data_IF_725460531271
#
_entry.id   IF_725460531271
#
_cell.length_a   1.000
_cell.length_b   1.000
_cell.length_c   1.000
_cell.angle_alpha   90.00
_cell.angle_beta   90.00
_cell.angle_gamma   90.00
#
_symmetry.space_group_name_H-M   'P 1'
#
loop_
_entity.id
_entity.type
_entity.pdbx_description
1 polymer ?
#
# COMPACT_ATOMS: atom_id res chain seq x y z
N UNK A 1 27.16 20.64 -49.67
CA UNK A 1 27.35 19.95 -47.74
C UNK A 1 26.36 19.43 -46.96
N UNK A 2 25.98 18.43 -47.30
CA UNK A 2 25.41 17.61 -46.20
C UNK A 2 25.91 17.51 -44.98
N UNK A 3 26.01 18.01 -43.49
CA UNK A 3 26.53 17.74 -42.47
C UNK A 3 26.27 16.71 -41.48
N UNK A 4 26.60 15.86 -40.38
CA UNK A 4 26.96 14.15 -40.21
C UNK A 4 25.48 14.61 -39.55
N UNK A 5 24.38 13.27 -39.52
CA UNK A 5 23.73 13.23 -39.32
C UNK A 5 23.67 12.89 -37.63
N UNK A 6 23.46 13.34 -36.62
CA UNK A 6 24.03 13.09 -35.35
C UNK A 6 23.02 11.51 -34.59
N UNK A 7 23.63 10.35 -34.32
CA UNK A 7 22.59 9.18 -33.89
C UNK A 7 21.61 9.73 -32.84
N UNK A 8 20.25 8.75 -33.31
CA UNK A 8 19.85 9.06 -32.25
C UNK A 8 19.91 8.13 -30.89
N UNK A 9 19.03 9.01 -29.92
CA UNK A 9 19.36 8.08 -28.49
C UNK A 9 18.44 7.17 -28.60
N UNK A 10 18.84 5.87 -28.18
CA UNK A 10 17.80 5.10 -27.96
C UNK A 10 16.48 5.20 -27.12
N UNK A 11 15.22 5.25 -27.77
CA UNK A 11 14.13 4.98 -27.15
C UNK A 11 14.27 4.10 -25.62
N UNK A 12 13.85 4.76 -24.63
CA UNK A 12 13.72 3.69 -23.38
C UNK A 12 13.22 2.40 -23.79
N UNK A 13 14.00 1.43 -23.27
CA UNK A 13 13.02 0.05 -23.87
C UNK A 13 12.38 -0.02 -22.59
N UNK A 14 10.92 -0.16 -22.48
CA UNK A 14 9.94 -0.14 -21.82
C UNK A 14 10.39 -1.43 -20.78
N UNK A 15 10.28 -0.79 -20.20
CA UNK A 15 10.60 -1.76 -18.68
C UNK A 15 10.17 -2.74 -18.20
N UNK A 16 9.87 -3.98 -19.00
CA UNK A 16 9.19 -4.53 -18.92
C UNK A 16 9.73 -5.75 -17.86
N UNK A 17 10.87 -5.71 -16.84
CA UNK A 17 10.73 -6.84 -15.52
C UNK A 17 10.33 -5.94 -14.78
N UNK A 18 10.71 -4.28 -14.82
CA UNK A 18 9.47 -3.94 -13.37
C UNK A 18 7.69 -3.91 -13.48
N UNK A 19 7.66 -3.93 -15.10
CA UNK A 19 6.45 -4.17 -14.65
C UNK A 19 5.60 -5.65 -14.44
N UNK A 20 6.23 -6.86 -15.00
CA UNK A 20 5.91 -7.68 -14.11
C UNK A 20 6.17 -7.91 -13.01
N UNK A 21 7.17 -7.52 -12.52
CA UNK A 21 7.56 -7.39 -10.85
C UNK A 21 6.50 -6.77 -9.88
N UNK A 22 6.02 -5.43 -10.70
CA UNK A 22 4.98 -4.96 -10.20
C UNK A 22 3.69 -5.90 -10.18
N UNK A 23 3.46 -6.63 -10.96
CA UNK A 23 2.36 -7.61 -11.00
C UNK A 23 2.38 -8.79 -10.00
N UNK A 24 3.66 -9.19 -10.02
CA UNK A 24 3.58 -10.27 -9.16
C UNK A 24 3.92 -9.73 -7.50
N UNK A 25 4.35 -8.29 -7.19
CA UNK A 25 4.58 -8.19 -5.77
C UNK A 25 3.99 -7.31 -5.46
N UNK A 26 2.67 -7.37 -5.39
CA UNK A 26 1.16 -6.61 -5.39
C UNK A 26 0.19 -6.90 -4.15
N UNK A 27 -0.68 -5.97 -4.24
CA UNK A 27 -1.95 -6.68 -3.68
C UNK A 27 -2.59 -7.94 -4.84
N UNK A 28 -2.74 -8.61 -4.61
CA UNK A 28 -3.97 -9.76 -5.13
C UNK A 28 -5.29 -8.77 -5.19
N UNK A 29 -6.21 -8.71 -4.05
CA UNK A 29 -7.23 -8.33 -4.21
C UNK A 29 -7.43 -7.26 -2.96
N UNK A 30 -8.97 -6.26 -3.18
CA UNK A 30 -9.18 -4.76 -2.72
C UNK A 30 -10.22 -5.44 -2.30
N UNK A 31 -10.45 -4.84 -1.25
CA UNK A 31 -11.84 -5.20 -0.80
C UNK A 31 -12.48 -3.95 0.38
N UNK A 32 -13.95 -3.82 -0.04
CA UNK A 32 -14.46 -2.86 1.07
C UNK A 32 -15.44 -3.23 1.76
N UNK A 33 -15.37 -2.18 3.13
CA UNK A 33 -16.79 -2.35 3.99
C UNK A 33 -18.07 -2.22 3.27
N UNK A 34 -18.61 -3.04 2.69
CA UNK A 34 -19.57 -2.68 1.70
C UNK A 34 -20.92 -2.45 2.82
N UNK A 35 -21.03 -2.74 3.67
CA UNK A 35 -22.32 -2.32 4.94
C UNK A 35 -22.24 -0.81 5.14
N UNK A 36 -20.85 -0.13 4.85
CA UNK A 36 -20.54 1.25 5.34
C UNK A 36 -20.96 2.11 4.19
N UNK A 37 -21.52 3.21 3.85
CA UNK A 37 -21.71 4.38 3.15
C UNK A 37 -20.47 4.86 2.44
N UNK A 38 -20.98 5.03 0.87
CA UNK A 38 -20.18 5.58 0.07
C UNK A 38 -18.18 4.50 0.22
N UNK A 39 -18.66 2.98 0.18
CA UNK A 39 -17.94 2.00 -0.29
C UNK A 39 -17.21 2.23 -1.19
N UNK A 40 -17.62 2.67 -2.44
CA UNK A 40 -16.35 3.11 -3.94
C UNK A 40 -15.56 4.14 -3.64
N UNK A 41 -15.97 4.98 -2.85
CA UNK A 41 -15.06 6.03 -2.36
C UNK A 41 -13.58 5.43 -1.61
N UNK A 42 -13.91 4.46 -0.36
CA UNK A 42 -12.62 3.55 0.10
C UNK A 42 -12.00 2.33 -1.10
N UNK A 43 -13.22 2.24 -2.39
CA UNK A 43 -12.13 1.41 -3.07
C UNK A 43 -11.32 2.26 -3.67
N UNK A 44 -11.39 3.62 -4.45
CA UNK A 44 -10.51 4.05 -4.95
C UNK A 44 -9.02 4.46 -3.98
N UNK A 45 -9.86 4.70 -3.06
CA UNK A 45 -8.75 4.57 -1.88
C UNK A 45 -7.81 3.39 -1.78
N UNK A 46 -8.11 2.26 -1.68
CA UNK A 46 -7.53 1.27 -2.01
C UNK A 46 -6.67 1.08 -3.03
N UNK A 47 -6.72 1.43 -4.05
CA UNK A 47 -6.55 1.42 -5.21
C UNK A 47 -6.18 2.23 -5.30
N UNK A 48 -5.41 3.57 -4.79
CA UNK A 48 -4.77 4.87 -5.48
C UNK A 48 -3.60 4.01 -4.07
N UNK A 49 -3.50 3.24 -2.94
CA UNK A 49 -2.36 2.60 -2.13
C UNK A 49 -1.79 1.57 -2.73
N UNK A 50 -2.83 0.73 -3.68
CA UNK A 50 -1.78 0.13 -4.66
C UNK A 50 -1.03 0.37 -5.54
N UNK A 51 -1.52 1.20 -6.26
CA UNK A 51 -0.81 2.11 -7.55
C UNK A 51 0.24 3.12 -6.82
N UNK A 52 0.15 3.58 -5.45
CA UNK A 52 1.22 4.78 -5.19
C UNK A 52 2.45 3.91 -5.49
N UNK A 53 3.45 4.86 -5.96
CA UNK A 53 4.58 4.30 -6.46
C UNK A 53 5.52 4.07 -5.46
N UNK A 54 6.10 4.87 -4.03
CA UNK A 54 6.55 3.99 -3.00
C UNK A 54 5.87 3.10 -2.24
N UNK A 55 4.01 2.64 -2.22
CA UNK A 55 4.05 1.50 -1.76
C UNK A 55 4.58 0.09 -3.28
N UNK A 56 4.53 0.31 -4.23
CA UNK A 56 5.34 -0.49 -5.41
C UNK A 56 6.36 -0.78 -5.24
N UNK A 57 7.19 0.54 -4.75
CA UNK A 57 8.83 0.36 -4.53
C UNK A 57 9.31 -0.80 -3.30
N UNK A 58 8.33 -0.58 -2.48
CA UNK A 58 8.73 -0.98 -1.33
C UNK A 58 8.45 -2.72 -1.81
N UNK A 59 7.13 -3.40 -2.06
CA UNK A 59 6.72 -4.41 -2.39
C UNK A 59 8.04 -4.95 -3.28
N UNK A 60 8.05 -4.44 -4.78
CA UNK A 60 9.16 -5.06 -5.22
C UNK A 60 10.16 -4.99 -4.57
N UNK A 61 10.88 -4.15 -3.53
CA UNK A 61 12.08 -4.09 -3.24
C UNK A 61 12.31 -5.17 -2.46
N UNK A 62 11.12 -5.61 -1.92
CA UNK A 62 11.47 -7.19 -0.65
C UNK A 62 10.67 -7.77 -0.78
N UNK A 63 9.90 -8.02 -2.54
CA UNK A 63 9.01 -9.08 -2.61
C UNK A 63 8.04 -9.54 -1.87
N UNK A 64 7.40 -8.57 -1.64
CA UNK A 64 6.19 -8.57 -0.74
C UNK A 64 4.63 -8.76 -1.92
N UNK A 65 4.45 -9.98 -1.34
CA UNK A 65 2.95 -10.39 -2.22
C UNK A 65 2.15 -10.38 -0.85
N UNK A 66 0.51 -9.83 -1.01
CA UNK A 66 -0.39 -9.60 -0.43
C UNK A 66 -1.59 -9.92 -0.53
N UNK A 67 -2.18 -11.06 0.25
CA UNK A 67 -3.24 -11.78 -0.75
C UNK A 67 -4.47 -10.78 -0.78
N UNK A 68 -4.74 -10.10 0.14
CA UNK A 68 -5.68 -9.10 0.62
C UNK A 68 -5.68 -7.80 1.04
N UNK A 69 -5.57 -6.86 0.47
CA UNK A 69 -5.91 -5.46 1.03
C UNK A 69 -7.57 -4.81 1.69
N UNK A 70 -7.39 -5.07 2.86
CA UNK A 70 -9.17 -4.42 3.24
C UNK A 70 -9.09 -3.02 4.09
N UNK A 71 -10.23 -2.54 3.71
CA UNK A 71 -10.86 -2.05 4.96
C UNK A 71 -11.17 -1.82 5.95
N UNK A 72 -10.39 -1.72 7.11
CA UNK A 72 -10.46 -2.15 8.66
C UNK A 72 -11.74 -1.57 9.19
N UNK A 73 -12.31 -2.40 9.82
CA UNK A 73 -13.67 -1.79 10.88
C UNK A 73 -12.95 -0.66 11.80
N UNK A 74 -14.27 0.32 11.59
CA UNK A 74 -13.69 1.63 12.29
C UNK A 74 -14.39 1.54 13.50
N UNK A 75 -15.20 0.47 14.21
CA UNK A 75 -15.31 0.52 16.11
C UNK A 75 -14.72 -1.06 16.27
N UNK A 76 -13.75 -1.66 15.84
CA UNK A 76 -13.24 -3.05 15.80
C UNK A 76 -11.70 -2.46 16.19
N UNK A 77 -11.26 -2.48 17.48
CA UNK A 77 -9.28 -2.47 17.79
C UNK A 77 -9.56 -0.66 17.82
N UNK A 78 -10.14 -0.42 18.74
CA UNK A 78 -10.14 1.03 19.72
C UNK A 78 -10.13 0.53 21.11
N UNK A 79 -9.19 0.43 21.96
CA UNK A 79 -9.39 -0.14 23.09
C UNK A 79 -8.97 2.00 23.98
N UNK A 80 -9.13 2.02 25.29
CA UNK A 80 -9.46 3.26 25.87
C UNK A 80 -8.20 3.94 25.46
N UNK A 81 -7.15 3.47 25.64
CA UNK A 81 -5.41 4.13 25.54
C UNK A 81 -5.06 3.72 24.01
N UNK A 82 -5.57 3.75 22.98
CA UNK A 82 -4.87 3.85 21.78
C UNK A 82 -5.72 3.14 20.84
N UNK A 83 -5.49 3.46 19.39
CA UNK A 83 -6.61 3.23 18.50
C UNK A 83 -5.41 2.25 17.11
N UNK A 84 -6.32 1.19 16.95
CA UNK A 84 -5.21 0.25 16.13
C UNK A 84 -5.82 0.77 15.08
N UNK A 85 -4.77 1.31 13.97
CA UNK A 85 -4.89 1.69 12.29
C UNK A 85 -5.00 1.04 11.17
N UNK A 86 -4.31 -0.25 11.75
CA UNK A 86 -3.67 -1.08 10.75
C UNK A 86 -3.43 -2.37 11.39
N UNK A 87 -3.49 -3.51 10.82
CA UNK A 87 -2.89 -4.62 11.00
C UNK A 87 -2.83 -5.56 9.56
N UNK A 88 -1.43 -6.29 10.22
CA UNK A 88 -1.02 -7.48 9.15
C UNK A 88 -1.53 -8.66 9.81
N UNK A 89 -2.21 -9.80 9.13
CA UNK A 89 -2.38 -11.00 9.65
C UNK A 89 -1.43 -12.10 8.45
N UNK A 90 -1.04 -13.01 9.69
CA UNK A 90 -0.34 -14.09 9.03
C UNK A 90 1.16 -13.49 8.12
N UNK A 91 1.55 -12.34 7.97
CA UNK A 91 2.62 -12.07 7.32
C UNK A 91 2.69 -11.91 6.18
N UNK A 92 1.50 -11.40 5.56
CA UNK A 92 0.55 -10.77 4.66
C UNK A 92 -0.34 -11.20 3.71
N UNK A 93 -0.93 -12.38 4.43
CA UNK A 93 -1.82 -12.99 3.61
C UNK A 93 -3.22 -11.78 3.70
N UNK A 94 -3.70 -10.79 4.84
CA UNK A 94 -4.47 -9.86 4.80
C UNK A 94 -3.77 -8.61 5.73
N UNK A 95 -4.13 -7.60 4.89
CA UNK A 95 -3.72 -5.88 5.42
C UNK A 95 -4.86 -5.77 5.79
N UNK A 96 -5.38 -5.44 6.84
CA UNK A 96 -6.30 -4.51 7.21
C UNK A 96 -5.58 -2.80 7.31
N UNK A 97 -6.29 -1.72 6.18
CA UNK A 97 -5.89 -0.29 7.18
C UNK A 97 -7.32 0.55 6.93
N UNK A 98 -7.19 1.04 8.51
CA UNK A 98 -8.54 2.00 8.86
C UNK A 98 -8.57 3.12 7.69
N UNK A 99 -9.47 3.07 7.07
CA UNK A 99 -9.62 4.48 6.08
C UNK A 99 -10.35 5.70 6.53
N UNK A 100 -11.47 5.13 7.46
CA UNK A 100 -12.82 6.12 8.05
C UNK A 100 -11.91 7.10 9.50
N UNK A 101 -12.83 8.03 9.51
CA UNK A 101 -12.49 9.23 10.50
C UNK A 101 -13.60 8.63 11.64
N UNK A 102 -12.72 8.74 12.88
CA UNK A 102 -13.43 7.94 13.77
C UNK A 102 -15.30 8.25 14.18
N UNK A 103 -15.81 9.40 13.46
CA UNK A 103 -17.10 9.97 13.37
C UNK A 103 -17.99 9.31 11.97
N UNK A 104 -17.55 8.23 11.98
CA UNK A 104 -17.57 7.59 10.01
C UNK A 104 -18.13 8.61 8.87
N UNK A 105 -17.45 10.38 9.33
CA UNK A 105 -18.58 11.55 8.76
C UNK A 105 -17.54 11.34 7.38
N UNK A 106 -16.42 10.80 7.16
CA UNK A 106 -14.92 11.22 6.42
C UNK A 106 -13.89 10.00 6.39
N UNK A 107 -13.13 10.78 5.31
CA UNK A 107 -12.12 9.48 5.86
C UNK A 107 -10.30 10.05 5.69
N UNK A 108 -9.69 9.85 6.56
CA UNK A 108 -8.14 9.65 7.08
C UNK A 108 -7.22 10.63 5.88
N UNK A 109 -6.48 11.27 6.28
CA UNK A 109 -5.69 12.21 5.12
C UNK A 109 -5.23 10.58 4.37
N UNK A 110 -4.28 10.86 2.92
CA UNK A 110 -4.20 9.54 2.18
C UNK A 110 -2.62 9.48 3.11
N UNK A 111 -1.57 10.62 3.41
CA UNK A 111 -0.55 10.22 4.22
C UNK A 111 -0.50 9.08 5.15
N UNK A 112 -1.12 9.82 5.96
CA UNK A 112 -1.53 9.25 7.37
C UNK A 112 -1.79 7.55 6.86
N UNK A 113 -2.48 6.80 6.09
CA UNK A 113 -2.98 6.05 5.82
C UNK A 113 -1.66 5.28 5.08
N UNK A 114 -1.21 5.91 4.33
CA UNK A 114 -0.19 5.19 3.61
C UNK A 114 1.31 4.75 4.40
N UNK A 115 1.11 5.75 5.56
CA UNK A 115 1.88 5.69 6.68
C UNK A 115 2.16 4.45 7.30
N UNK A 116 0.63 4.24 7.62
CA UNK A 116 0.18 3.10 8.30
C UNK A 116 0.35 1.74 7.44
N UNK A 117 -0.16 1.87 6.40
CA UNK A 117 0.07 0.89 5.50
C UNK A 117 1.72 0.44 5.09
N UNK A 118 2.58 1.39 4.90
CA UNK A 118 4.38 0.99 5.04
C UNK A 118 4.29 -0.01 6.20
N UNK A 119 3.64 0.52 7.69
CA UNK A 119 4.00 0.04 9.15
C UNK A 119 3.57 -1.47 8.86
N UNK A 120 2.21 -1.40 8.22
CA UNK A 120 1.74 -3.32 7.87
C UNK A 120 2.72 -3.70 7.06
N UNK A 121 3.20 -3.44 5.55
CA UNK A 121 3.87 -4.02 5.37
C UNK A 121 4.76 -4.53 5.88
N UNK A 122 6.09 -3.69 6.78
CA UNK A 122 6.94 -4.08 7.45
C UNK A 122 6.71 -5.26 8.32
N UNK A 123 5.59 -5.38 9.12
CA UNK A 123 4.60 -6.75 9.90
C UNK A 123 4.87 -8.03 8.92
N UNK A 124 5.36 -8.05 7.75
CA UNK A 124 5.69 -8.84 6.95
C UNK A 124 7.06 -9.99 7.52
N UNK A 125 8.07 -8.73 7.47
CA UNK A 125 9.72 -9.49 8.08
C UNK A 125 9.48 -9.17 9.54
N UNK A 126 9.77 -8.30 10.20
CA UNK A 126 9.42 -7.80 11.34
C UNK A 126 8.76 -7.72 12.20
N UNK A 127 8.44 -8.69 13.80
CA UNK A 127 7.53 -8.99 14.63
C UNK A 127 7.97 -7.69 15.01
N UNK A 128 8.72 -7.19 15.78
CA UNK A 128 8.77 -5.93 16.70
C UNK A 128 9.29 -4.90 16.24
N UNK A 129 8.86 -3.63 16.73
CA UNK A 129 8.85 -2.22 16.34
C UNK A 129 10.61 -2.03 16.71
N UNK A 130 11.51 -2.84 16.21
CA UNK A 130 12.72 -2.50 16.05
C UNK A 130 13.34 -1.63 15.14
N UNK A 131 14.58 -1.48 14.93
CA UNK A 131 15.43 -0.11 14.02
C UNK A 131 15.54 -0.46 12.79
N UNK A 132 15.42 -1.87 11.88
CA UNK A 132 15.04 -2.31 11.13
C UNK A 132 13.08 -2.11 10.10
N UNK A 133 12.49 -2.17 11.24
CA UNK A 133 11.22 -1.40 11.36
C UNK A 133 11.23 -0.04 10.91
N UNK A 134 11.75 0.92 11.75
CA UNK A 134 11.50 1.84 11.15
C UNK A 134 12.63 2.40 10.46
N UNK A 135 13.61 1.89 9.78
CA UNK A 135 14.10 2.04 8.27
C UNK A 135 13.02 1.89 6.88
N UNK A 136 12.39 0.89 7.23
CA UNK A 136 11.00 0.37 5.89
C UNK A 136 9.68 1.52 6.45
N UNK A 137 9.45 1.75 7.19
CA UNK A 137 8.34 2.72 7.74
C UNK A 137 8.65 4.27 8.05
N UNK A 138 9.74 4.90 7.96
CA UNK A 138 9.62 6.20 7.66
C UNK A 138 9.96 7.01 6.72
#
# INVERSE_FOLDING_TARGET
>A
MSGPIKPAKPTPFRDWKKATESALYSFANLRTLQHLPHHETSLKFLERLRDDPGVKHVMRKHKYSVGLLLEMEPAGNTTHEGKTLGLNRNKGEVIEVRLRTDWYDGWRDYKTVRKTLMHELAHIEFSEHDRDFWNLTS
#
